data_IF_021069008078
#
_entry.id   IF_021069008078
#
_cell.length_a   1.000
_cell.length_b   1.000
_cell.length_c   1.000
_cell.angle_alpha   90.00
_cell.angle_beta   90.00
_cell.angle_gamma   90.00
#
_symmetry.space_group_name_H-M   'P 1'
#
loop_
_entity.id
_entity.type
_entity.pdbx_description
1 polymer ?
#
# COMPACT_ATOMS: atom_id res chain seq x y z
N UNK A 1 32.61 10.50 -20.02
CA UNK A 1 31.91 9.71 -20.69
C UNK A 1 30.74 9.48 -19.45
N UNK A 2 29.77 9.99 -18.86
CA UNK A 2 28.86 10.20 -18.00
C UNK A 2 28.35 8.76 -17.80
N UNK A 3 28.64 7.84 -16.88
CA UNK A 3 28.40 6.44 -16.64
C UNK A 3 27.02 7.01 -15.57
N UNK A 4 25.69 7.13 -16.44
CA UNK A 4 24.44 6.81 -15.44
C UNK A 4 23.82 5.57 -14.72
N UNK A 5 24.63 5.56 -13.36
CA UNK A 5 23.80 4.35 -12.66
C UNK A 5 22.09 4.33 -12.47
N UNK A 6 22.05 3.23 -13.24
CA UNK A 6 20.17 3.41 -13.10
C UNK A 6 19.96 2.85 -11.56
N UNK A 7 19.21 3.80 -10.90
CA UNK A 7 18.61 3.41 -9.41
C UNK A 7 17.47 3.01 -9.44
N UNK A 8 17.09 1.60 -9.57
CA UNK A 8 15.94 1.01 -10.05
C UNK A 8 14.90 1.66 -8.56
N UNK A 9 14.01 2.49 -8.84
CA UNK A 9 12.84 3.03 -8.53
C UNK A 9 13.18 3.40 -6.57
N UNK A 10 13.95 4.27 -6.73
CA UNK A 10 14.39 4.72 -5.09
C UNK A 10 12.96 5.01 -4.65
N UNK A 11 11.63 5.29 -5.11
CA UNK A 11 10.77 6.00 -4.59
C UNK A 11 9.42 5.39 -5.06
N UNK A 12 9.62 4.11 -5.10
CA UNK A 12 8.14 3.18 -5.20
C UNK A 12 7.29 3.20 -4.02
N UNK A 13 5.98 4.20 -4.42
CA UNK A 13 4.95 4.51 -3.14
C UNK A 13 4.43 2.72 -3.27
N UNK A 14 4.02 2.21 -2.29
CA UNK A 14 3.33 0.97 -2.02
C UNK A 14 1.37 1.70 -2.21
N UNK A 15 1.37 0.27 -2.47
CA UNK A 15 -0.61 0.33 -3.24
C UNK A 15 -0.79 1.15 -1.85
N UNK A 16 -1.03 1.03 -0.53
CA UNK A 16 -1.85 1.42 0.98
C UNK A 16 -1.24 2.77 0.96
N UNK A 17 0.05 3.02 0.61
CA UNK A 17 0.42 4.63 0.75
C UNK A 17 -0.81 5.49 -0.17
N UNK A 18 -0.24 5.01 -1.48
CA UNK A 18 -0.52 5.87 -2.80
C UNK A 18 -2.32 6.16 -2.15
N UNK A 19 -3.17 4.96 -2.18
CA UNK A 19 -4.32 4.62 -1.69
C UNK A 19 -4.69 5.97 -0.72
N UNK A 20 -3.71 5.85 0.91
CA UNK A 20 -4.25 6.60 1.60
C UNK A 20 -4.07 8.39 1.00
N UNK A 21 -2.40 8.50 0.16
CA UNK A 21 -2.25 9.95 -0.03
C UNK A 21 -3.48 10.08 -0.64
N UNK A 22 -3.96 9.67 -1.59
CA UNK A 22 -5.10 10.25 -2.56
C UNK A 22 -6.19 10.40 -1.97
N UNK A 23 -6.62 9.70 -0.82
CA UNK A 23 -7.95 10.10 -0.21
C UNK A 23 -7.65 11.38 0.45
N UNK A 24 -8.68 12.69 -0.33
CA UNK A 24 -8.19 14.12 0.00
C UNK A 24 -9.30 14.27 1.37
N UNK A 25 -9.97 13.62 1.95
CA UNK A 25 -10.38 13.88 3.60
C UNK A 25 -10.17 12.42 4.50
N UNK A 26 -8.21 13.11 4.94
CA UNK A 26 -7.64 12.32 5.74
C UNK A 26 -8.54 11.77 6.96
N UNK A 27 -10.11 12.48 7.31
CA UNK A 27 -10.57 12.63 8.91
C UNK A 27 -11.31 11.01 8.84
N UNK A 28 -11.69 11.00 7.29
CA UNK A 28 -12.87 10.47 6.85
C UNK A 28 -12.15 8.40 7.19
N UNK A 29 -10.89 8.68 6.96
CA UNK A 29 -10.28 7.38 6.96
C UNK A 29 -10.28 6.26 7.83
N UNK A 30 -10.05 6.96 8.88
CA UNK A 30 -11.17 6.15 10.21
C UNK A 30 -12.27 5.49 10.17
N UNK A 31 -13.09 5.83 9.17
CA UNK A 31 -14.51 4.91 9.24
C UNK A 31 -14.53 4.04 7.86
N UNK A 32 -13.55 4.07 7.10
CA UNK A 32 -13.15 3.92 5.69
C UNK A 32 -13.09 1.93 6.16
N UNK A 33 -12.92 1.63 4.60
CA UNK A 33 -12.29 0.06 4.78
C UNK A 33 -11.11 -0.06 3.67
N UNK A 34 -9.96 -0.27 3.74
CA UNK A 34 -9.35 -0.57 3.16
C UNK A 34 -9.30 -1.79 2.34
N UNK A 35 -9.36 -1.96 0.58
CA UNK A 35 -9.19 -3.15 -0.63
C UNK A 35 -8.14 -3.34 -0.96
N UNK A 36 -7.35 -4.25 -0.54
CA UNK A 36 -6.20 -4.36 -1.37
C UNK A 36 -6.23 -6.00 -2.09
N UNK A 37 -5.74 -5.77 -3.29
CA UNK A 37 -5.83 -6.39 -4.06
C UNK A 37 -4.69 -6.93 -4.89
N UNK A 38 -4.18 -8.22 -4.89
CA UNK A 38 -3.06 -8.76 -5.35
C UNK A 38 -3.26 -9.85 -6.40
N UNK A 39 -2.38 -9.82 -7.76
CA UNK A 39 -2.24 -10.72 -8.43
C UNK A 39 -1.14 -11.74 -8.16
N UNK A 40 -1.02 -12.76 -7.34
CA UNK A 40 0.04 -13.46 -7.21
C UNK A 40 -0.32 -14.64 -6.67
N UNK A 41 0.58 -15.66 -7.19
CA UNK A 41 0.34 -17.20 -6.71
C UNK A 41 0.77 -17.81 -4.83
N UNK A 42 0.83 -16.41 -4.29
CA UNK A 42 1.21 -16.59 -3.23
C UNK A 42 0.07 -16.24 -2.25
N UNK A 43 -0.36 -17.61 -0.87
CA UNK A 43 -1.12 -17.84 -0.14
C UNK A 43 -1.60 -16.54 0.59
N UNK A 44 -0.55 -16.04 1.29
CA UNK A 44 -0.84 -15.19 2.44
C UNK A 44 0.25 -13.92 1.35
N UNK A 45 -0.83 -12.35 1.62
CA UNK A 45 -0.68 -11.08 1.39
C UNK A 45 -1.07 -10.22 2.23
N UNK A 46 0.41 -9.59 3.11
CA UNK A 46 -0.48 -8.55 4.21
C UNK A 46 0.53 -7.15 3.72
N UNK A 47 -0.36 -6.68 4.65
CA UNK A 47 0.92 -5.16 4.31
C UNK A 47 2.27 -5.35 4.76
N UNK A 48 3.61 -5.12 4.13
CA UNK A 48 5.17 -4.86 4.87
C UNK A 48 4.72 -3.81 6.05
N UNK A 49 5.41 -3.76 6.72
CA UNK A 49 5.54 -3.01 8.27
C UNK A 49 5.07 -1.70 7.76
N UNK A 50 6.00 -0.92 7.37
CA UNK A 50 5.84 0.37 6.81
C UNK A 50 4.59 0.75 6.38
N UNK A 51 3.56 -0.22 5.89
CA UNK A 51 2.05 0.56 4.97
C UNK A 51 1.69 -0.30 6.31
N UNK A 52 1.67 -1.17 7.16
CA UNK A 52 1.33 -1.40 8.72
C UNK A 52 1.18 0.02 9.47
N UNK A 53 1.91 0.39 9.58
CA UNK A 53 2.56 1.64 10.11
C UNK A 53 1.47 2.56 10.13
N UNK A 54 1.69 3.20 8.52
CA UNK A 54 0.60 4.05 8.07
C UNK A 54 -0.66 4.07 8.12
N UNK A 55 -1.09 2.61 7.82
CA UNK A 55 -2.32 2.29 7.82
C UNK A 55 -2.87 2.69 9.48
N UNK A 56 -2.15 2.21 10.66
CA UNK A 56 -2.36 2.60 11.71
C UNK A 56 -2.40 3.71 12.31
N UNK A 57 -1.48 4.61 11.72
CA UNK A 57 -1.27 6.07 11.77
C UNK A 57 -2.71 6.88 11.14
N UNK A 58 -3.08 5.64 10.43
CA UNK A 58 -4.51 6.90 10.21
C UNK A 58 -5.84 6.07 10.55
N UNK A 59 -5.79 5.39 11.29
CA UNK A 59 -6.29 4.61 11.99
C UNK A 59 -7.70 3.48 10.81
N UNK A 60 -7.41 3.37 10.05
CA UNK A 60 -8.18 2.72 9.08
C UNK A 60 -8.97 1.60 9.80
N UNK A 61 -10.11 1.76 9.62
CA UNK A 61 -10.99 0.63 10.13
C UNK A 61 -10.83 -0.60 9.89
N UNK A 62 -10.64 -1.35 8.49
CA UNK A 62 -10.84 -2.57 8.51
C UNK A 62 -10.03 -2.67 7.11
N UNK A 63 -8.98 -3.32 7.12
CA UNK A 63 -7.83 -3.73 6.00
C UNK A 63 -8.36 -5.46 5.35
N UNK A 64 -8.78 -5.50 4.08
CA UNK A 64 -8.59 -6.39 3.50
C UNK A 64 -8.24 -6.77 2.44
N UNK A 65 -7.23 -7.96 2.63
CA UNK A 65 -6.34 -8.85 1.68
C UNK A 65 -7.18 -9.64 0.32
N UNK A 66 -6.77 -9.24 -1.22
CA UNK A 66 -7.78 -10.37 -2.01
C UNK A 66 -6.59 -10.77 -2.74
N UNK A 67 -6.28 -12.07 -2.86
CA UNK A 67 -5.30 -12.76 -3.69
C UNK A 67 -6.17 -13.21 -4.98
N UNK A 68 -5.78 -13.28 -6.32
CA UNK A 68 -5.92 -13.75 -7.39
C UNK A 68 -4.47 -14.00 -7.83
N UNK A 69 -4.81 -15.76 -8.31
CA UNK A 69 -3.46 -16.62 -9.17
C UNK A 69 -3.40 -15.60 -10.27
N UNK A 70 -2.20 -15.58 -10.58
CA UNK A 70 -1.57 -15.06 -11.63
C UNK A 70 -1.76 -16.01 -12.98
#
# INVERSE_FOLDING_TARGET
>A
MNIVFYEINKHSWHAEQNCIRKCKNKKIIKHCYMILVKITNSETVKPCCMCQDIINKYKVRRVVCITFPK
#
